data_IF_967297224884
#
_entry.id   IF_967297224884
#
_cell.length_a   1.000
_cell.length_b   1.000
_cell.length_c   1.000
_cell.angle_alpha   90.00
_cell.angle_beta   90.00
_cell.angle_gamma   90.00
#
_symmetry.space_group_name_H-M   'P 1'
#
loop_
_entity.id
_entity.type
_entity.pdbx_description
1 polymer ?
#
# COMPACT_ATOMS: atom_id res chain seq x y z
N UNK A 1 1.89 -1.93 7.82
CA UNK A 1 2.90 -1.19 6.82
C UNK A 1 2.71 -0.34 6.86
N UNK A 2 1.56 0.58 6.88
CA UNK A 2 1.40 2.11 6.31
C UNK A 2 1.83 3.29 7.99
N UNK A 3 1.79 2.32 9.19
CA UNK A 3 1.39 3.15 10.34
C UNK A 3 3.49 2.94 10.88
N UNK A 4 4.05 3.22 10.06
CA UNK A 4 5.43 3.48 10.24
C UNK A 4 5.73 4.68 11.48
N UNK A 5 6.45 4.48 12.58
CA UNK A 5 6.80 5.35 13.51
C UNK A 5 7.79 7.13 12.64
N UNK A 6 7.37 8.15 13.58
CA UNK A 6 8.58 9.51 12.95
C UNK A 6 9.51 8.59 12.90
N UNK A 7 10.21 9.52 11.52
CA UNK A 7 11.98 9.13 11.76
C UNK A 7 12.35 10.28 13.23
N UNK A 8 13.15 9.54 13.40
CA UNK A 8 14.18 10.49 14.35
C UNK A 8 15.71 10.57 13.30
N UNK A 9 16.51 12.21 13.59
CA UNK A 9 17.42 12.67 12.94
C UNK A 9 17.55 12.36 11.43
N UNK A 10 15.90 12.79 10.42
CA UNK A 10 15.95 12.34 9.69
C UNK A 10 17.18 12.70 8.52
N UNK A 11 17.90 13.82 8.50
CA UNK A 11 18.28 14.26 7.74
C UNK A 11 20.14 13.82 7.90
N UNK A 12 20.01 13.24 9.49
CA UNK A 12 21.82 12.80 9.40
C UNK A 12 22.19 11.58 8.81
N UNK A 13 23.15 11.78 8.41
CA UNK A 13 23.77 11.03 8.04
C UNK A 13 24.67 9.91 9.27
N UNK A 14 24.40 8.81 9.44
CA UNK A 14 25.16 7.55 10.31
C UNK A 14 25.87 6.85 9.60
N UNK A 15 27.89 6.84 10.11
CA UNK A 15 28.55 6.12 9.55
C UNK A 15 28.18 4.89 9.00
N UNK A 16 27.43 4.68 9.18
CA UNK A 16 26.87 3.21 8.81
C UNK A 16 25.94 2.82 7.29
N UNK A 17 26.06 4.17 6.74
CA UNK A 17 24.96 4.14 5.40
C UNK A 17 25.20 5.34 4.79
N UNK A 18 25.10 5.07 3.49
CA UNK A 18 25.30 6.34 2.47
C UNK A 18 24.18 7.32 2.31
N UNK A 19 23.08 6.75 3.01
CA UNK A 19 21.50 7.35 2.74
C UNK A 19 21.00 7.90 4.49
N UNK A 20 20.67 8.99 4.11
CA UNK A 20 19.99 9.47 5.22
C UNK A 20 19.03 8.70 6.08
N UNK A 21 18.37 8.49 7.01
CA UNK A 21 17.24 7.83 7.45
C UNK A 21 15.69 8.61 6.40
N UNK A 22 15.62 9.04 6.12
CA UNK A 22 14.78 9.87 4.73
C UNK A 22 14.77 9.15 3.55
N UNK A 23 16.32 9.65 3.18
CA UNK A 23 16.35 8.48 1.89
C UNK A 23 16.13 7.18 1.82
N UNK A 24 16.62 6.50 2.58
CA UNK A 24 16.19 5.27 2.94
C UNK A 24 14.58 4.60 3.14
N UNK A 25 13.64 5.39 3.58
CA UNK A 25 12.35 5.76 4.21
C UNK A 25 11.69 5.70 2.85
N UNK A 26 12.19 6.68 1.72
CA UNK A 26 11.74 6.99 0.44
C UNK A 26 12.23 5.85 -0.74
N UNK A 27 13.25 5.50 -0.70
CA UNK A 27 13.55 4.20 -1.39
C UNK A 27 13.16 3.00 -1.01
N UNK A 28 12.65 2.47 0.48
CA UNK A 28 11.96 1.67 0.51
C UNK A 28 10.33 1.89 -0.09
N UNK A 29 10.13 3.03 0.61
CA UNK A 29 8.76 3.60 -0.76
C UNK A 29 8.45 3.22 -2.00
N UNK A 30 9.57 3.76 -2.64
CA UNK A 30 9.38 3.78 -3.92
C UNK A 30 9.51 2.34 -4.47
N UNK A 31 10.27 1.25 -3.91
CA UNK A 31 10.49 0.31 -3.85
C UNK A 31 9.46 -1.28 -3.90
N UNK A 32 8.75 -0.56 -3.32
CA UNK A 32 7.56 -1.86 -2.46
C UNK A 32 6.31 -1.33 -3.60
N UNK A 33 6.23 0.11 -3.59
CA UNK A 33 5.23 0.56 -4.92
C UNK A 33 5.29 0.35 -6.08
N UNK A 34 6.42 0.05 -6.91
CA UNK A 34 6.65 -0.31 -7.86
C UNK A 34 6.79 -2.25 -8.00
N UNK A 35 7.16 -2.51 -6.82
CA UNK A 35 7.01 -4.18 -7.10
C UNK A 35 5.35 -4.34 -6.93
N UNK A 36 4.42 -4.01 -5.87
CA UNK A 36 2.90 -3.74 -6.09
C UNK A 36 2.52 -3.74 -7.21
N UNK A 37 2.34 -2.38 -8.14
CA UNK A 37 1.95 -2.13 -8.95
C UNK A 37 2.59 -2.74 -9.77
N UNK A 38 3.66 -3.71 -10.38
CA UNK A 38 3.87 -4.03 -11.18
C UNK A 38 3.53 -5.84 -11.21
N UNK A 39 2.98 -6.47 -9.85
CA UNK A 39 2.60 -7.45 -9.19
C UNK A 39 0.94 -7.89 -9.96
N UNK A 40 0.20 -6.46 -9.14
CA UNK A 40 -1.17 -5.87 -8.88
C UNK A 40 -1.49 -5.61 -10.55
N UNK A 41 -0.78 -5.35 -11.63
CA UNK A 41 -0.50 -5.55 -12.79
C UNK A 41 -1.41 -6.67 -13.74
N UNK A 42 -1.03 -7.94 -13.13
CA UNK A 42 -1.77 -9.47 -13.27
C UNK A 42 -2.63 -9.85 -12.83
N UNK A 43 -3.68 -10.74 -12.87
CA UNK A 43 -4.57 -11.36 -11.79
C UNK A 43 -3.89 -12.06 -10.80
N UNK A 44 -3.41 -12.81 -10.96
CA UNK A 44 -2.98 -13.74 -9.87
C UNK A 44 -2.34 -13.38 -8.53
N UNK A 45 -1.58 -12.30 -8.96
CA UNK A 45 -0.95 -11.35 -7.76
C UNK A 45 -2.61 -10.63 -7.05
N UNK A 46 -3.37 -9.72 -7.95
CA UNK A 46 -4.71 -9.18 -7.47
C UNK A 46 -5.27 -10.15 -6.79
N UNK A 47 -5.36 -11.44 -7.18
CA UNK A 47 -6.33 -12.39 -6.13
C UNK A 47 -5.74 -12.84 -4.94
N UNK A 48 -4.52 -13.07 -5.16
CA UNK A 48 -3.80 -13.32 -3.85
C UNK A 48 -3.96 -12.35 -2.84
N UNK A 49 -3.81 -10.81 -3.00
CA UNK A 49 -4.38 -9.92 -1.97
C UNK A 49 -6.15 -10.45 -1.65
N UNK A 50 -6.71 -10.63 -2.07
CA UNK A 50 -8.04 -11.19 -1.40
C UNK A 50 -7.59 -12.55 -0.83
N UNK A 51 -7.19 -13.03 -1.46
CA UNK A 51 -7.07 -14.38 -0.63
C UNK A 51 -6.09 -14.20 1.06
N UNK A 52 -5.45 -13.12 1.27
CA UNK A 52 -4.68 -12.69 2.12
C UNK A 52 -5.48 -11.92 3.40
N UNK A 53 -6.64 -11.43 2.59
CA UNK A 53 -7.05 -10.41 2.93
C UNK A 53 -6.38 -8.79 3.24
N UNK A 54 -5.48 -8.92 2.25
CA UNK A 54 -4.43 -7.34 2.49
C UNK A 54 -4.98 -6.48 1.46
N UNK A 55 -6.11 -6.69 0.71
CA UNK A 55 -7.32 -5.90 -0.07
C UNK A 55 -7.61 -5.03 0.84
N UNK A 56 -8.02 -5.74 1.69
CA UNK A 56 -8.89 -4.66 2.86
C UNK A 56 -8.12 -3.84 3.48
N UNK A 57 -7.11 -4.08 3.81
CA UNK A 57 -5.75 -3.06 4.47
C UNK A 57 -5.33 -2.13 3.27
N UNK A 58 -5.51 -2.02 2.21
CA UNK A 58 -5.50 -1.42 1.21
C UNK A 58 -6.11 -0.61 1.13
N UNK A 59 -7.60 -0.39 1.17
CA UNK A 59 -8.55 0.32 1.55
C UNK A 59 -8.95 0.61 2.92
N UNK A 60 -8.34 0.07 4.00
CA UNK A 60 -8.10 1.32 5.10
C UNK A 60 -7.18 1.97 5.37
N UNK A 61 -6.16 1.92 4.66
CA UNK A 61 -4.98 2.34 4.16
C UNK A 61 -5.44 4.03 3.57
N UNK A 62 -5.92 4.03 2.78
CA UNK A 62 -6.86 5.12 2.07
C UNK A 62 -7.80 5.43 2.95
N UNK A 63 -8.77 5.10 3.61
CA UNK A 63 -9.55 5.80 3.80
C UNK A 63 -9.99 6.16 5.93
N UNK A 64 -8.61 5.24 6.25
CA UNK A 64 -9.09 5.47 7.64
C UNK A 64 -8.09 6.68 7.86
N UNK A 65 -8.14 7.89 8.98
CA UNK A 65 -6.74 8.61 9.41
C UNK A 65 -5.50 8.31 9.43
N UNK A 66 -4.32 9.31 8.69
CA UNK A 66 -3.49 8.82 9.27
C UNK A 66 -2.18 10.15 9.78
N UNK A 67 -1.49 10.01 10.64
CA UNK A 67 -0.33 11.08 10.31
C UNK A 67 0.43 11.71 9.32
N UNK A 68 0.69 12.96 9.46
CA UNK A 68 1.13 13.71 8.05
C UNK A 68 2.39 12.87 7.01
N UNK A 69 3.06 12.67 7.88
CA UNK A 69 4.12 11.61 7.88
C UNK A 69 4.16 10.53 7.25
N UNK A 70 2.97 9.71 7.43
CA UNK A 70 2.51 8.45 6.76
C UNK A 70 1.82 8.97 5.32
N UNK A 71 1.60 9.93 4.57
CA UNK A 71 0.38 10.76 3.70
C UNK A 71 1.42 10.00 2.49
N UNK A 72 2.65 9.39 2.21
CA UNK A 72 2.99 9.13 1.34
C UNK A 72 2.75 7.90 1.07
N UNK A 73 2.57 6.88 1.98
CA UNK A 73 1.87 5.82 2.24
C UNK A 73 0.68 5.37 1.50
N UNK A 74 -0.38 6.69 1.93
CA UNK A 74 -1.39 6.80 1.23
C UNK A 74 -1.69 7.13 0.28
N UNK A 75 -0.53 7.26 -0.49
CA UNK A 75 -0.88 7.57 -2.06
C UNK A 75 -0.36 6.64 -3.00
N UNK A 76 0.72 5.84 -2.00
CA UNK A 76 1.06 4.73 -2.63
C UNK A 76 0.07 3.72 -2.56
N UNK A 77 -0.69 3.65 -1.59
CA UNK A 77 -2.14 2.37 -1.55
C UNK A 77 -2.91 2.65 -2.69
N UNK A 78 -3.21 4.30 -2.66
CA UNK A 78 -3.80 4.17 -4.02
C UNK A 78 -3.64 4.03 -5.08
N UNK A 79 -2.18 4.65 -5.55
CA UNK A 79 -1.97 3.67 -6.81
C UNK A 79 -2.15 2.91 -6.85
N UNK A 80 -1.73 1.95 -6.06
CA UNK A 80 -1.47 0.47 -6.18
C UNK A 80 -3.46 -0.36 -6.56
N UNK A 81 -4.19 0.35 -5.90
CA UNK A 81 -5.87 0.16 -5.85
C UNK A 81 -6.32 0.91 -7.44
N UNK A 82 -5.45 1.77 -7.92
CA UNK A 82 -5.59 2.37 -9.46
C UNK A 82 -5.39 1.29 -10.53
N UNK A 83 -4.11 0.67 -10.16
CA UNK A 83 -3.61 -0.43 -10.87
C UNK A 83 -4.05 -1.52 -10.64
N UNK A 84 -4.76 -2.22 -9.63
CA UNK A 84 -5.85 -3.08 -9.82
C UNK A 84 -7.17 -2.88 -9.80
N UNK A 85 -7.56 -1.42 -10.20
CA UNK A 85 -8.80 -1.31 -10.67
C UNK A 85 -8.82 -1.36 -12.67
N UNK A 86 -7.53 -1.22 -12.91
CA UNK A 86 -7.33 -0.78 -14.46
C UNK A 86 -6.90 -2.81 -14.75
N UNK A 87 -5.99 -3.41 -14.11
CA UNK A 87 -5.67 -4.33 -14.75
C UNK A 87 -6.08 -5.55 -13.65
N UNK A 88 -6.24 -5.24 -12.59
CA UNK A 88 -6.26 -6.82 -11.39
C UNK A 88 -7.77 -7.08 -11.11
N UNK A 89 -9.00 -6.56 -11.90
CA UNK A 89 -10.38 -6.75 -11.49
C UNK A 89 -10.93 -8.47 -12.68
N UNK A 90 -10.83 -9.30 -11.85
CA UNK A 90 -11.30 -10.58 -11.62
C UNK A 90 -12.23 -10.38 -10.87
N UNK A 91 -13.66 -11.48 -11.26
CA UNK A 91 -14.81 -11.70 -10.45
C UNK A 91 -14.71 -11.84 -9.45
N UNK A 92 -13.14 -12.58 -8.61
CA UNK A 92 -13.00 -13.05 -7.46
C UNK A 92 -12.93 -11.86 -6.47
N UNK A 93 -11.83 -10.87 -7.29
CA UNK A 93 -12.27 -9.55 -6.64
C UNK A 93 -12.95 -8.49 -7.08
N UNK A 94 -13.84 -8.95 -7.54
CA UNK A 94 -15.12 -7.71 -7.74
C UNK A 94 -15.79 -8.28 -6.43
N UNK A 95 -15.80 -10.00 -6.36
CA UNK A 95 -16.93 -10.36 -5.68
C UNK A 95 -16.26 -10.03 -3.94
N UNK A 96 -15.20 -10.22 -3.96
CA UNK A 96 -14.65 -9.63 -2.45
C UNK A 96 -14.99 -8.54 -2.22
N UNK A 97 -14.86 -7.09 -3.14
CA UNK A 97 -15.27 -5.92 -3.12
C UNK A 97 -16.37 -5.80 -2.51
N UNK A 98 -17.47 -6.54 -3.34
CA UNK A 98 -19.02 -6.08 -3.26
C UNK A 98 -19.28 -7.00 -1.82
N UNK A 99 -18.29 -7.57 -1.72
CA UNK A 99 -18.47 -8.62 -0.04
C UNK A 99 -18.32 -7.73 1.27
N UNK A 100 -17.25 -7.01 1.02
CA UNK A 100 -16.50 -6.32 2.12
C UNK A 100 -17.84 -5.07 2.15
N UNK A 101 -18.03 -4.38 0.98
CA UNK A 101 -19.18 -3.54 1.58
C UNK A 101 -20.62 -3.84 2.06
N UNK A 102 -21.11 -5.41 1.50
CA UNK A 102 -22.47 -5.69 1.22
C UNK A 102 -22.02 -5.97 3.87
N UNK A 103 -21.41 -6.83 3.91
CA UNK A 103 -21.18 -6.73 5.38
C UNK A 103 -20.99 -5.69 6.37
N UNK A 104 -20.63 -3.68 6.05
CA UNK A 104 -20.81 -3.12 6.31
C UNK A 104 -22.37 -2.34 6.57
N UNK A 105 -23.22 -2.71 5.66
CA UNK A 105 -24.65 -2.46 5.59
C UNK A 105 -26.01 -3.58 6.51
N UNK A 106 -25.35 -4.34 7.41
CA UNK A 106 -26.00 -5.55 7.39
C UNK A 106 -25.65 -5.60 9.32
#
# INVERSE_FOLDING_TARGET
FFDLPPLENEDEKTDQSDFTPKERRILLQKIFVQILVRLCSNHLPAEELVVKDDLSLLFSAITSSCPSYNSVWRKSSAEVLITISQHGLTPKVIQYIHGMYACKYI
#
